data_IF_462471960066
#
_entry.id   IF_462471960066
#
_cell.length_a   1.000
_cell.length_b   1.000
_cell.length_c   1.000
_cell.angle_alpha   90.00
_cell.angle_beta   90.00
_cell.angle_gamma   90.00
#
_symmetry.space_group_name_H-M   'P 1'
#
loop_
_entity.id
_entity.type
_entity.pdbx_description
1 polymer ?
#
# COMPACT_ATOMS: atom_id res chain seq x y z
N UNK A 1 -43.24 25.24 -9.20
CA UNK A 1 -42.26 26.00 -10.28
C UNK A 1 -40.66 25.79 -10.35
N UNK A 2 -41.41 25.11 -11.41
CA UNK A 2 -39.42 24.78 -12.21
C UNK A 2 -39.80 24.57 -13.57
N UNK A 3 -40.69 25.31 -13.87
CA UNK A 3 -40.92 24.99 -15.41
C UNK A 3 -40.45 26.83 -16.21
N UNK A 4 -39.85 27.46 -15.46
CA UNK A 4 -39.03 28.63 -16.06
C UNK A 4 -37.92 28.95 -16.09
N UNK A 5 -37.20 28.00 -15.56
CA UNK A 5 -35.73 28.34 -15.44
C UNK A 5 -34.73 27.97 -16.92
N UNK A 6 -35.19 26.73 -17.39
CA UNK A 6 -34.46 26.24 -18.32
C UNK A 6 -34.98 26.49 -19.85
N UNK A 7 -35.93 27.12 -20.09
CA UNK A 7 -36.65 27.33 -21.72
C UNK A 7 -36.76 25.92 -21.98
N UNK A 8 -37.57 26.06 -23.42
CA UNK A 8 -37.79 24.93 -23.87
C UNK A 8 -36.65 24.31 -25.00
N UNK A 9 -36.75 23.16 -23.95
CA UNK A 9 -35.48 22.48 -24.44
C UNK A 9 -35.88 21.54 -26.02
N UNK A 10 -36.02 22.23 -27.10
CA UNK A 10 -36.18 21.31 -28.10
C UNK A 10 -35.11 20.32 -29.27
N UNK A 11 -34.99 19.64 -28.81
CA UNK A 11 -33.85 18.69 -29.33
C UNK A 11 -34.75 18.07 -30.51
N UNK A 12 -33.79 18.28 -31.55
CA UNK A 12 -34.33 17.91 -32.90
C UNK A 12 -33.31 16.59 -33.16
N UNK A 13 -33.80 15.41 -33.13
CA UNK A 13 -32.34 14.42 -33.72
C UNK A 13 -31.68 14.85 -34.66
N UNK A 14 -30.49 14.30 -35.00
CA UNK A 14 -30.11 14.59 -36.46
C UNK A 14 -30.71 13.35 -36.94
N UNK A 15 -30.37 13.60 -38.85
CA UNK A 15 -31.16 12.36 -39.41
C UNK A 15 -30.40 10.80 -39.43
N UNK A 16 -28.86 11.13 -39.01
CA UNK A 16 -28.77 9.68 -38.99
C UNK A 16 -28.96 9.12 -37.66
N UNK A 17 -29.22 9.46 -36.56
CA UNK A 17 -30.04 8.93 -35.46
C UNK A 17 -31.03 8.51 -36.09
N UNK A 18 -32.05 8.99 -36.70
CA UNK A 18 -33.50 8.48 -36.95
C UNK A 18 -33.34 7.35 -37.86
N UNK A 19 -32.59 7.63 -38.90
CA UNK A 19 -32.09 6.57 -40.09
C UNK A 19 -31.87 5.05 -39.04
N UNK A 20 -31.25 5.18 -38.14
CA UNK A 20 -30.09 4.12 -37.22
C UNK A 20 -31.33 3.07 -36.52
N UNK A 21 -32.35 4.25 -35.79
CA UNK A 21 -33.50 3.62 -35.35
C UNK A 21 -34.41 3.03 -35.92
N UNK A 22 -34.96 3.35 -37.00
CA UNK A 22 -35.61 3.16 -37.62
C UNK A 22 -35.59 1.35 -38.42
N UNK A 23 -33.91 1.41 -38.93
CA UNK A 23 -32.97 0.14 -39.37
C UNK A 23 -33.42 -0.50 -38.32
N UNK A 24 -32.87 -0.49 -37.30
CA UNK A 24 -33.25 -1.37 -35.91
C UNK A 24 -34.50 -1.56 -35.46
N UNK A 25 -35.77 -0.83 -35.57
CA UNK A 25 -37.04 -1.42 -35.56
C UNK A 25 -37.28 -2.33 -36.61
N UNK A 26 -36.96 -2.17 -37.53
CA UNK A 26 -37.49 -3.20 -38.57
C UNK A 26 -36.83 -4.05 -38.73
N UNK A 27 -35.53 -3.68 -38.61
CA UNK A 27 -34.65 -5.58 -38.21
C UNK A 27 -35.50 -6.23 -36.99
N UNK A 28 -35.86 -5.17 -36.14
CA UNK A 28 -36.80 -6.24 -34.87
C UNK A 28 -37.93 -6.97 -34.91
N UNK A 29 -38.64 -5.80 -35.80
CA UNK A 29 -39.78 -6.54 -36.41
C UNK A 29 -39.85 -7.55 -37.29
N UNK A 30 -39.17 -8.32 -38.25
CA UNK A 30 -38.57 -8.59 -38.88
C UNK A 30 -38.43 -9.94 -38.44
N UNK A 31 -37.74 -10.37 -37.52
CA UNK A 31 -36.58 -11.46 -36.76
C UNK A 31 -36.76 -10.78 -35.28
N UNK A 32 -37.82 -11.24 -34.39
CA UNK A 32 -37.92 -10.55 -32.84
C UNK A 32 -37.12 -11.70 -32.25
N UNK A 33 -37.08 -12.68 -32.54
CA UNK A 33 -36.23 -13.45 -31.86
C UNK A 33 -34.82 -13.49 -32.01
N UNK A 34 -34.05 -12.98 -33.07
CA UNK A 34 -33.04 -12.55 -33.57
C UNK A 34 -32.24 -11.25 -32.57
N UNK A 35 -33.46 -9.72 -32.79
CA UNK A 35 -33.28 -9.06 -31.43
C UNK A 35 -33.23 -9.43 -30.46
N UNK A 36 -34.17 -10.21 -29.92
CA UNK A 36 -34.06 -10.53 -28.28
C UNK A 36 -33.00 -11.51 -27.55
N UNK A 37 -31.97 -11.77 -29.00
CA UNK A 37 -30.83 -12.57 -28.45
C UNK A 37 -29.53 -11.82 -28.33
N UNK A 38 -29.88 -11.07 -28.83
CA UNK A 38 -28.60 -9.59 -29.30
C UNK A 38 -28.78 -8.75 -27.82
N UNK A 39 -30.16 -8.38 -27.49
CA UNK A 39 -29.91 -7.66 -26.43
C UNK A 39 -29.86 -8.53 -24.87
N UNK A 40 -30.24 -9.65 -24.89
CA UNK A 40 -29.60 -10.73 -23.88
C UNK A 40 -28.16 -11.09 -24.10
N UNK A 41 -27.81 -11.46 -25.13
CA UNK A 41 -26.37 -11.06 -25.47
C UNK A 41 -25.32 -10.25 -24.74
N UNK A 42 -26.09 -8.80 -24.95
CA UNK A 42 -25.55 -7.24 -24.44
C UNK A 42 -25.65 -7.44 -23.17
N UNK A 43 -26.28 -7.56 -22.51
CA UNK A 43 -27.05 -7.53 -21.25
C UNK A 43 -25.97 -8.65 -20.09
N UNK A 44 -25.58 -9.49 -21.20
CA UNK A 44 -25.20 -10.79 -20.28
C UNK A 44 -23.95 -10.18 -20.24
N UNK A 45 -22.98 -9.44 -21.03
CA UNK A 45 -21.82 -8.60 -21.18
C UNK A 45 -21.61 -7.74 -20.58
N UNK A 46 -22.73 -6.31 -20.44
CA UNK A 46 -22.48 -6.03 -19.46
C UNK A 46 -22.63 -6.26 -18.18
N UNK A 47 -23.09 -7.11 -17.44
CA UNK A 47 -23.36 -8.42 -16.31
C UNK A 47 -21.92 -8.70 -16.38
N UNK A 48 -21.52 -9.72 -17.54
CA UNK A 48 -20.10 -9.93 -16.81
C UNK A 48 -18.75 -9.17 -16.35
N UNK A 49 -19.18 -8.30 -17.60
CA UNK A 49 -18.31 -7.34 -17.42
C UNK A 49 -18.15 -6.36 -15.64
N UNK A 50 -19.34 -6.25 -15.24
CA UNK A 50 -19.61 -5.78 -13.57
C UNK A 50 -18.94 -6.73 -12.90
N UNK A 51 -19.59 -8.27 -13.09
CA UNK A 51 -19.06 -9.05 -11.89
C UNK A 51 -17.68 -9.06 -12.30
N UNK A 52 -16.75 -8.90 -13.03
CA UNK A 52 -15.18 -8.81 -13.19
C UNK A 52 -14.98 -7.91 -12.69
N UNK A 53 -15.18 -6.62 -12.86
CA UNK A 53 -14.90 -5.31 -12.06
C UNK A 53 -14.84 -5.81 -10.84
N UNK A 54 -16.29 -6.26 -10.41
CA UNK A 54 -16.45 -6.51 -8.77
C UNK A 54 -15.65 -6.50 -8.21
N UNK A 55 -15.18 -8.17 -8.93
CA UNK A 55 -14.02 -9.30 -8.39
C UNK A 55 -12.89 -8.67 -8.28
N UNK A 56 -12.39 -8.28 -9.46
CA UNK A 56 -11.37 -7.44 -9.16
C UNK A 56 -11.37 -6.38 -8.09
N UNK A 57 -12.06 -5.77 -8.00
CA UNK A 57 -11.80 -4.72 -6.51
C UNK A 57 -11.81 -5.17 -5.40
N UNK A 58 -12.67 -6.81 -5.31
CA UNK A 58 -12.32 -7.50 -4.05
C UNK A 58 -10.97 -8.11 -4.21
N UNK A 59 -9.50 -8.12 -5.27
CA UNK A 59 -8.17 -8.71 -4.14
C UNK A 59 -7.76 -8.07 -3.25
N UNK A 60 -7.50 -8.82 -2.57
CA UNK A 60 -6.38 -8.20 -1.35
C UNK A 60 -5.50 -7.71 -2.01
N UNK A 61 -5.15 -6.18 -1.56
CA UNK A 61 -4.16 -5.35 -1.80
C UNK A 61 -3.15 -5.60 -1.22
N UNK A 62 -1.89 -5.93 -2.21
CA UNK A 62 -0.58 -5.95 -0.50
C UNK A 62 -0.60 -5.51 0.27
N UNK A 63 -0.97 -6.04 1.40
CA UNK A 63 -0.35 -5.34 2.95
C UNK A 63 1.30 -5.08 2.87
N UNK A 64 1.71 -3.54 3.06
CA UNK A 64 2.56 -3.08 3.22
C UNK A 64 3.10 -2.63 4.91
N UNK A 65 4.33 -3.35 5.41
CA UNK A 65 4.90 -2.79 6.42
C UNK A 65 5.16 -1.76 6.26
N UNK A 66 4.65 -0.07 6.91
CA UNK A 66 5.92 0.47 7.79
C UNK A 66 6.63 0.10 9.11
N UNK A 67 7.68 0.98 8.98
CA UNK A 67 8.61 1.61 9.44
C UNK A 67 8.32 2.77 10.65
N UNK A 68 8.24 2.58 12.03
CA UNK A 68 8.67 4.22 12.64
C UNK A 68 9.81 3.92 13.59
N UNK A 69 10.63 4.94 13.38
CA UNK A 69 11.91 5.08 13.86
C UNK A 69 11.83 6.07 14.86
N UNK A 70 11.87 5.79 16.37
CA UNK A 70 11.69 6.57 17.44
C UNK A 70 13.28 7.03 17.74
N UNK A 71 13.67 8.01 16.98
CA UNK A 71 15.29 9.14 17.47
C UNK A 71 15.17 8.67 19.29
N UNK A 72 16.81 8.10 19.08
CA UNK A 72 17.10 8.08 20.75
C UNK A 72 17.43 9.31 21.74
N UNK A 73 16.87 9.78 22.95
CA UNK A 73 17.22 10.94 23.05
C UNK A 73 18.60 11.09 23.50
N UNK A 74 19.08 12.13 23.69
CA UNK A 74 20.50 12.83 23.94
C UNK A 74 20.73 12.29 25.77
N UNK A 75 21.98 11.76 25.68
CA UNK A 75 22.38 10.61 27.02
C UNK A 75 22.57 11.96 28.12
N UNK A 76 21.27 12.07 29.26
CA UNK A 76 21.34 12.60 30.10
C UNK A 76 22.53 12.05 31.25
N UNK A 77 23.52 13.17 31.84
CA UNK A 77 24.30 12.06 32.52
C UNK A 77 24.62 11.96 34.02
N UNK A 78 23.53 10.58 34.05
CA UNK A 78 23.64 10.02 34.86
C UNK A 78 24.20 8.78 35.28
N UNK A 79 24.66 8.32 36.81
CA UNK A 79 25.34 7.70 37.45
C UNK A 79 25.74 6.10 37.07
N UNK A 80 25.05 5.68 35.65
CA UNK A 80 25.21 4.17 34.84
C UNK A 80 25.29 4.55 33.40
N UNK A 81 26.22 4.59 32.76
CA UNK A 81 26.73 4.42 31.82
C UNK A 81 25.28 3.54 30.93
N UNK A 82 23.83 3.56 30.74
CA UNK A 82 23.29 3.07 29.81
C UNK A 82 23.28 3.85 28.29
N UNK A 83 23.50 3.29 27.20
CA UNK A 83 24.07 4.27 26.29
C UNK A 83 22.38 3.63 25.79
N UNK A 84 22.11 4.99 25.10
CA UNK A 84 20.78 5.07 25.09
C UNK A 84 20.22 4.13 23.41
N UNK A 85 19.51 2.91 23.58
CA UNK A 85 18.60 2.12 22.65
C UNK A 85 18.17 2.86 21.33
N UNK A 86 18.91 2.21 20.16
CA UNK A 86 17.60 2.71 18.54
C UNK A 86 16.40 2.07 18.88
N UNK A 87 15.36 1.99 18.53
CA UNK A 87 13.99 1.05 18.85
C UNK A 87 13.23 1.57 17.51
N UNK A 88 13.26 1.22 16.55
CA UNK A 88 12.66 0.67 15.53
C UNK A 88 11.53 -0.47 15.79
N UNK A 89 10.00 -0.01 15.37
CA UNK A 89 8.80 -0.19 15.20
C UNK A 89 8.28 -0.45 14.25
N UNK A 90 7.92 -1.85 14.11
CA UNK A 90 7.45 -2.12 12.84
C UNK A 90 5.79 -2.58 12.45
N UNK A 91 5.28 -2.23 11.92
CA UNK A 91 3.41 -2.16 11.65
C UNK A 91 2.84 -3.33 11.51
N UNK A 92 3.48 -4.50 11.41
CA UNK A 92 3.45 -5.72 11.68
C UNK A 92 4.49 -6.69 11.90
N UNK A 93 4.84 -8.02 12.34
CA UNK A 93 5.38 -8.89 12.38
C UNK A 93 6.57 -9.17 11.42
N UNK A 94 7.87 -8.27 11.77
CA UNK A 94 8.57 -8.91 10.39
C UNK A 94 9.71 -9.27 10.90
N UNK A 95 9.84 -9.98 11.81
CA UNK A 95 11.15 -10.41 12.49
C UNK A 95 10.87 -12.05 12.00
N UNK A 96 11.97 -13.14 11.85
CA UNK A 96 11.72 -14.24 11.06
C UNK A 96 11.68 -14.83 13.25
N UNK A 97 11.06 -16.11 12.99
CA UNK A 97 11.44 -16.51 13.46
C UNK A 97 12.86 -17.76 14.96
N UNK A 98 13.27 -17.40 13.41
CA UNK A 98 14.46 -17.93 13.86
C UNK A 98 15.39 -16.97 14.29
N UNK A 99 15.19 -15.47 13.73
CA UNK A 99 15.64 -14.60 14.41
C UNK A 99 15.03 -13.63 16.01
N UNK A 100 14.62 -14.00 16.10
CA UNK A 100 14.09 -13.88 17.92
C UNK A 100 14.68 -14.74 18.84
N UNK A 101 15.25 -15.68 18.92
CA UNK A 101 15.96 -16.16 19.71
C UNK A 101 17.26 -16.42 19.43
N UNK A 102 18.34 -15.17 18.49
CA UNK A 102 19.63 -14.89 18.30
C UNK A 102 19.72 -13.07 19.30
N UNK A 103 20.98 -13.18 19.59
CA UNK A 103 21.72 -12.00 20.18
C UNK A 103 22.44 -11.04 19.22
N UNK A 104 22.32 -11.52 18.31
CA UNK A 104 22.78 -10.47 17.21
C UNK A 104 22.29 -11.15 16.40
N UNK A 105 21.86 -9.68 15.09
CA UNK A 105 21.12 -10.28 13.94
C UNK A 105 21.87 -9.61 12.79
N UNK A 106 21.87 -10.37 11.23
CA UNK A 106 22.70 -9.73 10.07
C UNK A 106 21.71 -9.20 9.25
N UNK A 107 21.96 -8.13 8.65
CA UNK A 107 20.91 -7.93 7.82
C UNK A 107 20.40 -6.37 7.54
N UNK A 108 20.57 -5.91 8.97
CA UNK A 108 20.25 -4.58 8.94
C UNK A 108 21.50 -3.56 9.52
N UNK A 109 21.75 -2.86 7.98
CA UNK A 109 22.89 -1.69 7.98
C UNK A 109 22.36 -0.14 8.97
N UNK A 110 23.74 0.28 9.26
CA UNK A 110 23.61 2.05 9.73
C UNK A 110 24.55 2.56 9.13
N UNK A 111 24.30 3.68 8.52
CA UNK A 111 25.39 4.78 8.03
C UNK A 111 24.59 6.13 9.10
N UNK A 112 25.79 7.14 9.78
CA UNK A 112 26.89 6.22 9.59
C UNK A 112 27.63 4.86 10.80
N UNK A 113 28.24 4.67 10.30
CA UNK A 113 28.38 2.94 10.96
C UNK A 113 28.71 3.53 12.52
N UNK A 114 27.84 2.62 13.30
CA UNK A 114 28.21 2.58 15.06
C UNK A 114 28.27 1.11 15.28
N UNK A 115 29.36 1.14 15.95
CA UNK A 115 30.09 -0.69 16.71
C UNK A 115 28.51 -0.61 17.82
N UNK A 116 27.96 -1.56 17.45
CA UNK A 116 26.83 -1.88 18.08
C UNK A 116 26.19 -3.48 17.89
N UNK A 117 24.82 -4.14 18.38
CA UNK A 117 24.38 -5.41 17.89
C UNK A 117 22.52 -4.82 17.79
N UNK A 118 22.51 -5.25 16.67
CA UNK A 118 20.96 -5.78 16.15
C UNK A 118 20.11 -6.62 16.75
N UNK A 119 19.35 -6.12 17.63
CA UNK A 119 18.12 -7.20 18.58
C UNK A 119 17.31 -7.11 18.68
N UNK A 120 16.33 -8.36 18.32
CA UNK A 120 14.41 -8.52 18.09
C UNK A 120 14.51 -8.36 19.53
N UNK A 121 13.00 -7.39 20.24
CA UNK A 121 12.45 -7.18 21.56
C UNK A 121 11.48 -8.36 20.96
N UNK A 122 10.90 -8.02 20.40
CA UNK A 122 9.48 -9.01 19.90
C UNK A 122 9.91 -9.01 18.51
N UNK A 123 8.38 -9.45 17.83
CA UNK A 123 8.35 -9.62 16.61
C UNK A 123 8.04 -8.28 15.47
N UNK A 124 7.80 -7.67 16.00
CA UNK A 124 7.34 -5.99 16.16
C UNK A 124 8.47 -4.75 16.12
N UNK A 125 9.18 -4.86 16.79
CA UNK A 125 10.09 -4.35 17.68
C UNK A 125 11.46 -4.47 17.66
N UNK A 126 12.27 -3.86 17.07
CA UNK A 126 13.92 -3.79 16.49
C UNK A 126 14.21 -2.78 17.50
N UNK A 127 15.60 -3.28 18.38
CA UNK A 127 16.09 -2.28 19.11
C UNK A 127 18.27 -2.36 18.32
N UNK A 128 18.54 -1.10 18.23
CA UNK A 128 19.89 -1.39 18.25
C UNK A 128 20.61 -1.14 19.54
N UNK A 129 21.32 -2.04 19.87
CA UNK A 129 22.46 -1.54 21.22
C UNK A 129 24.06 -1.25 20.50
N UNK A 130 23.96 0.10 20.82
CA UNK A 130 25.29 0.41 20.61
C UNK A 130 26.45 0.22 21.43
N UNK A 131 27.42 -0.04 21.23
CA UNK A 131 28.90 -0.45 22.14
C UNK A 131 29.61 0.92 22.28
N UNK A 132 29.24 2.01 21.67
CA UNK A 132 29.54 3.32 22.23
C UNK A 132 28.61 4.47 21.90
N UNK A 133 29.16 5.83 22.17
CA UNK A 133 27.76 6.47 22.18
C UNK A 133 27.13 7.35 20.94
N UNK A 134 25.75 8.17 20.72
CA UNK A 134 25.50 8.23 20.04
C UNK A 134 26.39 10.01 19.34
N UNK A 135 26.29 9.91 18.36
CA UNK A 135 26.84 11.82 17.84
C UNK A 135 25.72 12.50 18.18
N UNK A 136 26.04 13.33 18.76
CA UNK A 136 24.84 14.76 18.64
C UNK A 136 24.52 15.26 17.26
N UNK A 137 23.05 15.33 17.09
CA UNK A 137 22.77 16.24 15.52
C UNK A 137 23.18 15.58 14.42
N UNK A 138 23.06 14.25 14.61
CA UNK A 138 23.85 13.54 13.39
C UNK A 138 22.49 12.91 12.68
N UNK A 139 22.48 13.21 11.06
CA UNK A 139 21.87 12.31 10.27
C UNK A 139 22.53 10.81 10.17
N UNK A 140 21.50 9.67 10.50
CA UNK A 140 21.50 8.45 10.12
C UNK A 140 20.71 7.70 9.33
N UNK A 141 20.94 6.81 8.68
CA UNK A 141 20.05 6.06 7.39
C UNK A 141 20.26 4.60 7.79
N UNK A 142 18.87 3.77 8.70
CA UNK A 142 19.07 2.42 8.85
C UNK A 142 18.45 1.78 7.24
N UNK A 143 19.55 0.57 6.83
CA UNK A 143 19.02 -0.08 5.28
C UNK A 143 18.93 -1.32 5.89
N UNK A 144 17.84 -1.87 5.35
CA UNK A 144 17.15 -3.29 5.60
C UNK A 144 17.48 -4.42 4.49
N UNK A 145 18.24 -5.00 4.35
CA UNK A 145 18.84 -6.37 3.05
C UNK A 145 17.30 -7.49 2.83
N UNK A 146 16.61 -7.21 1.73
CA UNK A 146 15.93 -8.26 0.84
C UNK A 146 16.09 -9.91 2.09
N UNK A 147 17.13 -10.12 2.37
CA UNK A 147 17.30 -11.67 2.93
C UNK A 147 16.61 -11.72 4.50
N UNK A 148 17.08 -10.04 5.10
CA UNK A 148 16.23 -9.96 6.73
C UNK A 148 14.66 -10.55 6.71
N UNK A 149 14.19 -10.38 5.83
CA UNK A 149 13.06 -10.20 6.27
C UNK A 149 12.25 -11.94 5.67
N UNK A 150 11.48 -12.35 6.23
CA UNK A 150 10.56 -13.33 5.63
C UNK A 150 9.91 -12.83 4.25
N UNK A 151 10.02 -13.80 3.45
CA UNK A 151 9.33 -13.50 2.14
C UNK A 151 7.95 -13.01 2.22
N UNK A 152 7.07 -13.14 2.93
CA UNK A 152 5.71 -12.60 2.39
C UNK A 152 5.57 -11.42 2.82
N UNK A 153 6.83 -10.90 3.52
CA UNK A 153 6.85 -9.32 4.49
C UNK A 153 7.70 -8.47 3.15
N UNK A 154 6.55 -7.75 2.87
CA UNK A 154 6.26 -6.44 1.61
C UNK A 154 6.49 -5.65 2.86
N UNK A 155 8.16 -4.88 2.64
CA UNK A 155 8.53 -3.10 3.01
C UNK A 155 7.94 -1.88 2.13
N UNK A 156 7.48 -1.47 2.83
CA UNK A 156 7.05 -0.15 2.07
C UNK A 156 8.65 0.48 1.04
N UNK A 157 9.38 0.72 2.50
CA UNK A 157 10.58 1.48 2.00
C UNK A 157 11.68 0.57 2.78
N UNK A 158 13.30 0.71 2.52
CA UNK A 158 13.67 -0.36 2.64
C UNK A 158 14.94 0.48 3.32
N UNK A 159 15.41 1.94 3.23
CA UNK A 159 15.75 2.60 4.12
C UNK A 159 15.07 4.01 4.69
N UNK A 160 15.33 4.09 5.70
CA UNK A 160 14.80 5.19 6.64
C UNK A 160 16.02 6.03 7.22
N UNK A 161 15.71 7.24 7.43
CA UNK A 161 16.57 8.23 7.80
C UNK A 161 16.19 8.89 9.19
N UNK A 162 16.89 8.97 10.07
CA UNK A 162 16.32 9.90 11.42
C UNK A 162 17.53 10.71 11.74
N UNK A 163 17.25 12.06 12.39
CA UNK A 163 18.08 12.68 13.17
C UNK A 163 18.53 12.19 14.89
N UNK A 164 19.80 12.00 15.40
CA UNK A 164 19.78 12.57 16.88
C UNK A 164 19.59 14.02 17.03
N UNK A 165 18.82 14.31 18.03
CA UNK A 165 18.58 15.26 19.20
C UNK A 165 20.42 16.21 19.46
#
# INVERSE_FOLDING_TARGET
MWNTILGRFSWSPPCWLVRLSANIVTIARRRPWLSAATVVSAIALIAAGALTWRWYERQPKPHRVHVTITAPPVMKLEKELKFPLLVVYFSEPAARLDDLSKRAITGVRLDPQIRGAWRWSKDDTLFFEPAENWPAEQKFRVSFERSFFPRHVLMEKWQYEFATA
#
